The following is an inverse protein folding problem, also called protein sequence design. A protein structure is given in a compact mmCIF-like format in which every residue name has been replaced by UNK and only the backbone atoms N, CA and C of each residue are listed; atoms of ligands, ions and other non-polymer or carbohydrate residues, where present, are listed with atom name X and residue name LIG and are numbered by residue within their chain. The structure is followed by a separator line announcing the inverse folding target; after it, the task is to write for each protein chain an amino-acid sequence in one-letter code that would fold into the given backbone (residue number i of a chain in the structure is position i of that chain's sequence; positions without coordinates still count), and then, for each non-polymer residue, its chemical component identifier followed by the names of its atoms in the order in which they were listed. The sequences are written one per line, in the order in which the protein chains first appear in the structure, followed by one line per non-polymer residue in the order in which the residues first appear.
data_IF_283696655295
#
_entry.id   IF_283696655295
#
_cell.length_a   1.000
_cell.length_b   1.000
_cell.length_c   1.000
_cell.angle_alpha   90.00
_cell.angle_beta   90.00
_cell.angle_gamma   90.00
#
_symmetry.space_group_name_H-M   'P 1'
#
loop_
_entity.id
_entity.type
_entity.pdbx_description
1 polymer ?
#
# COMPACT_ATOMS: atom_id res chain seq x y z
N UNK A 1 -8.41 -19.26 -22.68
CA UNK A 1 -8.08 -18.15 -22.22
C UNK A 1 -7.88 -17.37 -22.02
N UNK A 2 -8.86 -17.02 -20.74
CA UNK A 2 -8.54 -16.45 -20.12
C UNK A 2 -7.49 -16.49 -18.64
N UNK A 3 -7.38 -17.88 -18.26
CA UNK A 3 -6.59 -18.48 -16.99
C UNK A 3 -5.17 -18.06 -17.25
N UNK A 4 -4.77 -17.84 -18.94
CA UNK A 4 -3.21 -18.19 -19.09
C UNK A 4 -2.85 -16.61 -19.08
N UNK A 5 -3.71 -15.78 -19.63
CA UNK A 5 -3.78 -14.37 -19.69
C UNK A 5 -3.34 -13.42 -18.09
N UNK A 6 -4.41 -13.97 -17.29
CA UNK A 6 -4.48 -14.15 -15.86
C UNK A 6 -3.08 -13.90 -15.37
N UNK A 7 -2.59 -15.26 -15.52
CA UNK A 7 -1.19 -15.58 -14.87
C UNK A 7 -0.10 -14.75 -15.62
N UNK A 8 -0.10 -14.81 -16.93
CA UNK A 8 0.81 -13.66 -17.47
C UNK A 8 0.99 -12.57 -17.18
N UNK A 9 0.01 -11.87 -17.03
CA UNK A 9 -0.82 -10.58 -16.24
C UNK A 9 -0.02 -10.19 -14.60
N UNK A 10 -0.13 -11.23 -13.78
CA UNK A 10 0.26 -11.39 -12.46
C UNK A 10 1.77 -11.30 -12.60
N UNK A 11 2.26 -11.96 -13.17
CA UNK A 11 3.66 -12.22 -13.41
C UNK A 11 4.75 -11.14 -14.05
N UNK A 12 3.76 -10.49 -14.89
CA UNK A 12 4.52 -9.16 -15.48
C UNK A 12 4.13 -8.38 -14.38
N UNK A 13 3.10 -7.87 -13.55
CA UNK A 13 3.06 -6.34 -12.53
C UNK A 13 3.44 -7.14 -11.41
N UNK A 14 3.96 -8.78 -10.63
CA UNK A 14 5.21 -8.76 -9.85
C UNK A 14 6.37 -8.67 -10.11
N UNK A 15 6.69 -9.11 -11.50
CA UNK A 15 8.00 -8.91 -12.29
C UNK A 15 8.65 -7.45 -12.54
N UNK A 16 7.36 -6.32 -12.69
CA UNK A 16 8.23 -5.33 -12.33
C UNK A 16 8.32 -4.21 -11.27
N UNK A 17 7.23 -4.88 -9.95
CA UNK A 17 7.12 -4.35 -8.79
C UNK A 17 8.37 -4.69 -8.64
N UNK A 18 8.75 -6.01 -8.01
CA UNK A 18 10.34 -6.68 -7.83
C UNK A 18 11.40 -5.86 -8.36
N UNK A 19 11.51 -6.13 -9.71
CA UNK A 19 12.70 -5.63 -10.61
C UNK A 19 12.80 -4.04 -10.27
N UNK A 20 11.70 -3.08 -9.83
CA UNK A 20 11.97 -1.76 -9.74
C UNK A 20 12.64 -2.51 -8.00
N UNK A 21 12.08 -2.71 -7.11
CA UNK A 21 12.72 -3.01 -5.99
C UNK A 21 14.36 -3.24 -5.69
N UNK A 22 14.64 -4.51 -6.39
CA UNK A 22 16.00 -5.13 -6.35
C UNK A 22 17.05 -4.28 -7.36
N UNK A 23 16.23 -3.27 -7.99
CA UNK A 23 16.98 -2.22 -8.81
C UNK A 23 17.37 -0.88 -7.69
N UNK A 24 16.57 -0.71 -6.71
CA UNK A 24 17.42 0.48 -5.73
C UNK A 24 18.14 -0.19 -4.79
N UNK A 25 17.87 -1.69 -4.40
CA UNK A 25 19.15 -1.96 -3.58
C UNK A 25 20.54 -1.95 -4.44
N UNK A 26 20.49 -2.49 -5.77
CA UNK A 26 21.76 -2.65 -6.74
C UNK A 26 22.45 -1.37 -6.50
N UNK A 27 21.45 -0.20 -6.80
CA UNK A 27 21.68 1.12 -7.44
C UNK A 27 22.99 1.68 -6.24
N UNK A 28 22.27 1.83 -5.04
CA UNK A 28 22.68 2.14 -3.65
C UNK A 28 23.74 1.43 -3.39
N UNK A 29 24.18 -0.37 -3.55
CA UNK A 29 25.07 -0.84 -3.02
C UNK A 29 26.53 0.01 -4.32
N UNK A 30 26.33 -0.46 -5.30
CA UNK A 30 27.05 0.56 -6.28
C UNK A 30 27.60 1.51 -5.50
N UNK A 31 26.62 2.56 -5.42
CA UNK A 31 26.53 3.84 -5.23
C UNK A 31 28.05 3.75 -3.94
N UNK A 32 27.69 2.74 -3.04
CA UNK A 32 28.72 2.98 -1.70
C UNK A 32 29.72 2.08 -2.21
N UNK A 33 30.14 1.29 -3.37
CA UNK A 33 31.05 0.46 -3.82
C UNK A 33 30.90 -0.81 -3.16
N UNK A 34 30.11 -1.55 -2.81
CA UNK A 34 29.33 -2.67 -2.19
C UNK A 34 29.71 -3.68 -3.94
N UNK A 35 30.07 -4.56 -3.39
CA UNK A 35 30.48 -5.51 -4.74
C UNK A 35 29.01 -6.23 -4.65
N UNK A 36 28.85 -6.40 -6.07
CA UNK A 36 26.98 -7.12 -5.96
C UNK A 36 27.30 -8.31 -7.21
N UNK A 37 27.77 -9.60 -7.40
CA UNK A 37 27.82 -10.77 -7.77
C UNK A 37 27.29 -11.05 -9.31
N UNK A 38 25.55 -10.85 -8.77
CA UNK A 38 24.68 -11.12 -9.64
C UNK A 38 22.96 -10.17 -9.00
N UNK A 39 22.83 -9.84 -10.10
CA UNK A 39 21.31 -9.26 -10.17
C UNK A 39 20.23 -10.33 -11.25
N UNK A 40 19.41 -11.04 -10.78
CA UNK A 40 18.57 -11.71 -10.92
C UNK A 40 17.37 -11.29 -11.19
N UNK A 41 16.87 -11.81 -12.51
CA UNK A 41 15.40 -10.93 -12.34
C UNK A 41 14.33 -12.74 -12.20
N UNK A 42 13.44 -12.97 -11.31
CA UNK A 42 13.10 -14.10 -10.86
C UNK A 42 13.84 -15.43 -9.98
N UNK A 43 13.49 -16.94 -9.85
CA UNK A 43 14.30 -17.36 -8.86
C UNK A 43 14.18 -18.69 -9.34
N UNK A 44 15.13 -19.78 -8.63
CA UNK A 44 15.68 -21.16 -9.45
C UNK A 44 16.59 -21.18 -10.50
N UNK A 45 16.62 -22.03 -11.27
CA UNK A 45 17.72 -22.14 -12.11
C UNK A 45 17.51 -21.26 -13.07
N UNK A 46 18.85 -20.77 -13.16
CA UNK A 46 19.58 -19.57 -14.09
C UNK A 46 18.73 -20.37 -15.79
N UNK A 47 17.99 -19.36 -16.42
CA UNK A 47 17.62 -19.69 -17.88
C UNK A 47 18.64 -18.88 -19.01
N UNK A 48 18.95 -17.79 -18.36
CA UNK A 48 20.00 -16.89 -19.13
C UNK A 48 20.87 -15.99 -18.17
N UNK A 49 22.02 -15.67 -18.62
CA UNK A 49 23.13 -14.92 -17.87
C UNK A 49 23.99 -14.21 -18.81
N UNK A 50 24.17 -13.00 -18.87
CA UNK A 50 25.13 -11.81 -19.14
C UNK A 50 25.96 -11.10 -18.29
N UNK A 51 27.75 -11.52 -18.71
CA UNK A 51 28.08 -10.79 -17.87
C UNK A 51 29.48 -10.33 -18.61
N UNK A 52 29.37 -8.96 -19.21
CA UNK A 52 30.13 -8.04 -19.94
C UNK A 52 31.59 -8.41 -19.51
N UNK A 53 32.86 -8.21 -20.03
CA UNK A 53 34.69 -8.46 -19.35
C UNK A 53 34.79 -6.98 -18.45
N UNK A 54 34.33 -5.39 -18.97
CA UNK A 54 34.01 -5.23 -17.59
C UNK A 54 33.15 -4.53 -16.62
N UNK A 55 32.05 -5.07 -16.42
CA UNK A 55 31.10 -5.55 -15.30
C UNK A 55 31.58 -6.30 -14.01
N UNK A 56 31.35 -6.12 -13.23
CA UNK A 56 31.39 -6.62 -12.04
C UNK A 56 29.58 -7.77 -11.83
N UNK A 57 29.15 -7.41 -12.11
CA UNK A 57 27.93 -7.81 -11.81
C UNK A 57 27.34 -8.62 -12.78
N UNK A 58 26.84 -9.50 -12.51
CA UNK A 58 26.59 -11.03 -13.40
C UNK A 58 24.51 -10.21 -13.25
N UNK A 59 24.36 -10.31 -15.13
CA UNK A 59 22.26 -10.12 -14.72
C UNK A 59 21.87 -11.80 -15.35
N UNK A 60 21.10 -12.01 -15.08
CA UNK A 60 20.78 -12.97 -14.76
C UNK A 60 18.76 -12.91 -15.17
N UNK A 61 18.15 -13.92 -15.99
CA UNK A 61 16.83 -14.54 -15.93
C UNK A 61 16.72 -15.75 -15.57
N UNK A 62 15.87 -16.14 -14.68
CA UNK A 62 15.53 -17.31 -13.54
C UNK A 62 14.54 -17.95 -14.28
N UNK A 63 14.16 -19.53 -13.78
CA UNK A 63 13.10 -19.79 -14.65
C UNK A 63 11.34 -19.57 -14.11
N UNK A 64 11.75 -19.33 -12.63
CA UNK A 64 10.55 -19.04 -11.63
C UNK A 64 10.41 -17.45 -12.74
N UNK A 65 9.27 -16.54 -12.96
CA UNK A 65 9.26 -15.43 -12.73
C UNK A 65 8.80 -14.84 -11.53
N UNK A 66 9.25 -15.49 -10.51
CA UNK A 66 8.09 -14.87 -9.10
C UNK A 66 9.67 -14.58 -8.35
N UNK A 67 9.94 -13.01 -8.06
CA UNK A 67 10.20 -12.45 -7.52
C UNK A 67 12.05 -12.14 -7.71
N UNK A 68 13.11 -11.57 -7.58
CA UNK A 68 14.33 -11.33 -8.09
C UNK A 68 15.27 -10.97 -6.89
N UNK A 69 16.41 -11.03 -6.90
CA UNK A 69 17.45 -10.64 -5.55
C UNK A 69 18.58 -10.05 -6.59
N UNK A 70 19.29 -9.12 -5.72
CA UNK A 70 20.51 -8.84 -5.41
C UNK A 70 21.57 -9.50 -4.48
N UNK A 71 22.37 -10.44 -5.22
CA UNK A 71 23.43 -11.01 -4.61
C UNK A 71 25.17 -10.05 -3.93
N UNK A 72 24.56 -9.32 -2.66
CA UNK A 72 25.69 -8.61 -2.24
C UNK A 72 26.79 -8.86 -1.51
N UNK A 73 27.86 -8.66 -1.78
CA UNK A 73 28.79 -9.30 -0.78
C UNK A 73 28.69 -8.82 0.74
N UNK A 74 28.96 -10.31 1.70
CA UNK A 74 28.88 -9.80 3.15
C UNK A 74 27.28 -9.74 3.53
N UNK A 75 26.13 -9.99 2.78
CA UNK A 75 24.77 -10.45 3.21
C UNK A 75 24.82 -11.79 3.97
N UNK A 76 23.92 -11.47 4.76
CA UNK A 76 23.55 -12.96 5.49
C UNK A 76 23.25 -14.23 4.51
N UNK A 77 23.88 -15.29 4.19
CA UNK A 77 22.91 -16.38 3.63
C UNK A 77 23.98 -16.63 2.14
N UNK A 78 24.79 -15.56 1.58
CA UNK A 78 25.86 -15.40 0.65
C UNK A 78 27.27 -16.18 0.86
N UNK A 79 27.72 -16.79 0.49
CA UNK A 79 28.99 -17.19 0.42
C UNK A 79 30.23 -16.14 0.80
N UNK A 80 31.13 -16.59 1.30
CA UNK A 80 32.31 -15.89 1.37
C UNK A 80 32.69 -15.43 0.02
N UNK A 81 32.38 -14.29 -0.74
CA UNK A 81 33.15 -13.67 -1.97
C UNK A 81 34.50 -13.18 -1.49
N UNK A 82 35.52 -13.39 -1.85
CA UNK A 82 36.87 -13.43 -2.59
C UNK A 82 36.99 -11.83 -2.86
N UNK A 83 36.48 -10.65 -2.02
CA UNK A 83 36.82 -9.34 -2.26
C UNK A 83 37.01 -8.16 -0.95
N UNK A 84 37.27 -7.56 -1.22
CA UNK A 84 38.00 -6.37 -0.01
C UNK A 84 36.52 -6.09 1.29
N UNK A 85 36.92 -6.45 2.66
CA UNK A 85 36.08 -6.03 3.39
C UNK A 85 35.24 -4.80 2.88
N UNK A 86 35.83 -3.33 3.12
CA UNK A 86 35.09 -2.39 2.68
C UNK A 86 34.13 -2.40 1.13
N UNK A 87 34.35 -3.68 0.10
CA UNK A 87 33.49 -3.89 -0.83
C UNK A 87 32.36 -4.66 -0.34
N UNK A 88 32.18 -4.69 0.81
CA UNK A 88 31.08 -5.60 1.67
C UNK A 88 29.82 -4.93 2.32
N UNK A 89 29.13 -5.31 2.83
CA UNK A 89 28.01 -4.79 3.38
C UNK A 89 28.07 -4.94 4.71
N UNK A 90 29.29 -5.63 4.76
CA UNK A 90 29.59 -5.98 6.41
C UNK A 90 30.79 -4.90 6.94
N UNK A 91 31.48 -4.30 5.87
CA UNK A 91 32.52 -3.43 5.83
C UNK A 91 32.23 -2.09 5.74
N UNK A 92 30.92 -1.42 5.22
CA UNK A 92 30.52 -0.09 4.69
C UNK A 92 30.20 0.26 5.86
N UNK A 93 29.68 1.84 6.45
CA UNK A 93 29.32 2.72 7.66
C UNK A 93 28.13 2.34 8.12
N UNK A 94 27.05 1.60 8.90
CA UNK A 94 25.54 1.78 9.04
C UNK A 94 24.78 2.69 8.32
N UNK A 95 24.87 3.63 8.03
CA UNK A 95 24.29 4.36 7.39
C UNK A 95 23.93 4.40 5.60
N UNK A 96 25.50 3.95 5.88
CA UNK A 96 25.35 3.37 4.15
C UNK A 96 24.74 1.73 4.18
N UNK A 97 24.58 1.21 4.86
CA UNK A 97 23.60 -0.07 4.82
C UNK A 97 22.31 0.13 5.20
N UNK A 98 21.80 1.18 5.84
CA UNK A 98 20.68 1.73 5.89
C UNK A 98 20.13 2.18 4.69
N UNK A 99 20.76 3.02 3.58
CA UNK A 99 20.43 3.43 2.72
C UNK A 99 20.05 2.33 1.61
N UNK A 100 21.38 1.25 1.55
CA UNK A 100 21.16 0.50 0.60
C UNK A 100 19.83 -0.48 0.83
N UNK A 101 19.40 -0.93 2.60
CA UNK A 101 18.65 -1.87 1.84
C UNK A 101 17.07 -1.08 2.07
N UNK A 102 17.25 0.35 2.25
CA UNK A 102 15.75 0.96 2.69
C UNK A 102 15.86 1.54 1.00
N UNK A 103 16.63 1.44 0.17
CA UNK A 103 16.41 1.59 -1.30
C UNK A 103 15.58 0.82 -1.99
N UNK A 104 15.33 -0.20 -1.91
CA UNK A 104 14.12 -1.21 -2.69
C UNK A 104 12.85 -0.55 -2.47
N UNK A 105 12.93 -0.34 -0.93
CA UNK A 105 11.14 0.04 -0.63
C UNK A 105 10.96 1.62 -1.00
N UNK A 106 12.38 2.10 -1.29
CA UNK A 106 12.49 4.03 -1.54
C UNK A 106 12.04 3.85 -3.39
N UNK A 107 12.27 2.94 -4.20
CA UNK A 107 11.75 2.78 -5.19
C UNK A 107 10.84 1.86 -5.59
N UNK A 108 10.43 1.71 -4.81
CA UNK A 108 8.84 1.06 -5.34
C UNK A 108 7.85 2.47 -4.87
N UNK A 109 8.23 2.89 -3.53
CA UNK A 109 7.06 4.44 -3.43
C UNK A 109 7.50 4.80 -4.53
N UNK A 110 8.72 5.55 -5.07
CA UNK A 110 8.62 6.47 -6.72
C UNK A 110 8.01 5.46 -8.08
N UNK A 111 8.52 4.50 -8.15
CA UNK A 111 7.53 3.57 -9.08
C UNK A 111 6.19 4.08 -8.99
N UNK A 112 5.35 4.17 -7.45
CA UNK A 112 3.89 4.36 -7.39
C UNK A 112 3.82 5.66 -7.13
N UNK A 113 4.15 6.25 -7.05
CA UNK A 113 4.27 8.00 -7.28
C UNK A 113 4.37 8.40 -9.15
N UNK A 114 5.17 8.13 -9.38
CA UNK A 114 5.56 8.35 -11.00
C UNK A 114 4.06 7.73 -11.56
N UNK A 115 3.42 6.44 -11.13
CA UNK A 115 2.46 6.22 -11.83
C UNK A 115 1.17 7.15 -11.74
N UNK A 116 0.68 6.90 -10.38
CA UNK A 116 -0.29 7.89 -10.03
C UNK A 116 -0.23 9.01 -10.69
N UNK A 117 0.82 10.02 -10.70
CA UNK A 117 1.10 10.74 -10.97
C UNK A 117 0.84 11.35 -13.01
N UNK A 118 1.32 10.25 -13.40
CA UNK A 118 1.04 10.25 -14.71
C UNK A 118 -0.41 9.76 -15.06
N UNK A 119 -1.10 9.02 -14.59
CA UNK A 119 -2.38 8.47 -14.50
C UNK A 119 -3.17 9.90 -14.18
N UNK A 120 -2.93 10.52 -13.07
CA UNK A 120 -3.68 11.89 -12.53
C UNK A 120 -3.56 12.92 -13.74
N UNK A 121 -2.50 13.37 -14.02
CA UNK A 121 -1.96 13.99 -15.35
C UNK A 121 -2.97 13.96 -16.85
N UNK A 122 -3.25 12.78 -16.88
CA UNK A 122 -3.43 12.27 -17.99
C UNK A 122 -5.07 12.40 -17.88
N UNK A 123 -5.57 11.67 -17.03
CA UNK A 123 -7.30 11.45 -16.45
C UNK A 123 -8.23 12.86 -15.73
N UNK A 124 -6.64 13.67 -15.36
CA UNK A 124 -7.33 14.27 -14.40
C UNK A 124 -7.96 13.51 -12.88
N UNK A 125 -8.37 14.57 -12.13
CA UNK A 125 -9.31 14.14 -10.90
C UNK A 125 -10.76 14.16 -11.11
N UNK A 126 -11.53 13.37 -10.17
CA UNK A 126 -12.64 14.02 -10.09
C UNK A 126 -12.86 14.42 -8.31
N UNK A 127 -13.04 15.52 -8.32
CA UNK A 127 -13.25 16.35 -7.04
C UNK A 127 -14.18 15.69 -6.19
N UNK A 128 -13.45 15.47 -4.74
CA UNK A 128 -14.81 14.81 -4.03
C UNK A 128 -15.99 15.76 -3.61
N UNK A 129 -16.87 15.18 -3.48
CA UNK A 129 -18.05 15.87 -3.68
C UNK A 129 -18.63 17.13 -2.71
N UNK A 130 -18.59 18.26 -2.83
CA UNK A 130 -18.84 18.56 -1.83
C UNK A 130 -19.92 18.63 -0.48
N UNK A 131 -20.10 19.02 0.15
CA UNK A 131 -21.31 18.61 1.53
C UNK A 131 -22.86 18.28 1.44
N UNK A 132 -23.27 19.06 -0.13
CA UNK A 132 -24.29 19.19 -0.57
C UNK A 132 -25.13 17.76 -0.88
N UNK A 133 -26.58 17.80 -0.17
CA UNK A 133 -27.55 16.37 -0.26
C UNK A 133 -27.66 16.68 -1.79
N UNK A 134 -27.54 15.25 -2.68
CA UNK A 134 -28.25 15.03 -4.11
C UNK A 134 -29.94 14.33 -3.73
N UNK A 135 -29.74 13.62 -2.78
CA UNK A 135 -30.92 13.04 -2.77
C UNK A 135 -31.04 12.55 -1.81
N UNK A 136 -32.28 12.16 -1.10
CA UNK A 136 -32.64 11.85 0.63
C UNK A 136 -33.43 10.09 0.13
N UNK A 137 -32.77 9.13 0.42
CA UNK A 137 -33.61 7.59 0.27
C UNK A 137 -34.36 7.61 1.48
N UNK A 138 -35.58 7.26 0.67
CA UNK A 138 -36.77 6.63 1.63
C UNK A 138 -37.05 5.83 2.48
N UNK A 139 -37.37 5.99 3.64
CA UNK A 139 -37.32 5.19 4.81
C UNK A 139 -36.26 5.29 5.86
N UNK A 140 -35.17 6.21 5.34
CA UNK A 140 -33.97 6.73 6.37
C UNK A 140 -34.29 7.46 7.07
N UNK A 141 -33.04 7.73 8.46
CA UNK A 141 -33.52 9.18 8.95
C UNK A 141 -33.23 10.23 9.02
N UNK A 142 -32.61 10.32 7.44
CA UNK A 142 -32.75 11.73 7.00
C UNK A 142 -34.09 12.45 5.84
N UNK A 143 -34.60 11.50 5.96
CA UNK A 143 -36.05 11.82 5.40
C UNK A 143 -36.86 12.47 6.51
N UNK A 144 -36.71 11.14 7.55
CA UNK A 144 -37.69 11.36 8.65
C UNK A 144 -37.20 13.06 9.86
N UNK A 145 -35.84 12.88 9.75
CA UNK A 145 -35.51 14.79 9.85
C UNK A 145 -35.38 15.91 9.09
N UNK A 146 -36.37 15.56 7.76
CA UNK A 146 -36.73 16.43 7.34
C UNK A 146 -35.27 17.37 6.52
N UNK A 147 -34.48 16.46 6.34
CA UNK A 147 -33.30 17.04 5.36
C UNK A 147 -34.46 16.67 3.74
N UNK A 148 -33.78 17.62 2.95
CA UNK A 148 -34.15 17.97 1.95
C UNK A 148 -32.83 17.55 0.80
N UNK A 149 -32.61 17.80 -0.56
CA UNK A 149 -31.95 17.62 -1.69
C UNK A 149 -31.84 19.19 -1.93
N UNK A 150 -30.19 19.34 -2.28
CA UNK A 150 -29.42 20.71 -2.02
C UNK A 150 -29.13 21.37 -0.59
N UNK A 151 -30.24 20.85 0.69
CA UNK A 151 -29.18 20.91 1.60
C UNK A 151 -27.58 21.03 1.80
N UNK A 152 -27.09 22.03 2.16
CA UNK A 152 -25.42 21.87 2.69
C UNK A 152 -25.09 21.62 3.44
N UNK A 153 -24.75 20.60 4.33
CA UNK A 153 -24.05 20.30 5.68
C UNK A 153 -23.15 21.15 5.90
N UNK A 154 -23.35 22.16 7.04
CA UNK A 154 -22.21 22.54 7.52
C UNK A 154 -21.16 22.29 8.57
N UNK A 155 -22.25 21.54 9.52
CA UNK A 155 -21.45 21.36 10.63
C UNK A 155 -22.67 19.93 11.36
N UNK A 156 -21.49 18.83 12.23
CA UNK A 156 -22.58 17.75 12.63
C UNK A 156 -22.05 17.60 14.35
N UNK A 157 -22.79 17.70 14.75
CA UNK A 157 -22.87 18.47 16.13
C UNK A 157 -23.47 16.78 17.13
N UNK A 158 -22.60 16.25 17.48
CA UNK A 158 -22.19 14.59 18.49
C UNK A 158 -22.69 15.18 19.64
N UNK A 159 -23.63 14.06 20.27
CA UNK A 159 -24.15 14.11 21.58
C UNK A 159 -23.37 14.06 22.68
N UNK A 160 -21.98 14.19 22.20
CA UNK A 160 -20.76 13.98 23.58
C UNK A 160 -20.18 15.08 23.64
N UNK A 161 -20.65 16.35 22.94
CA UNK A 161 -20.03 17.68 22.16
C UNK A 161 -19.24 17.82 21.51
N UNK A 162 -19.14 16.83 20.29
CA UNK A 162 -17.81 16.52 19.70
C UNK A 162 -18.59 17.54 18.35
N UNK A 163 -17.76 18.33 17.38
CA UNK A 163 -18.06 19.11 16.63
C UNK A 163 -17.24 18.67 15.00
N UNK A 164 -17.76 18.16 14.31
CA UNK A 164 -16.95 17.99 13.05
C UNK A 164 -17.96 19.11 11.31
N UNK A 165 -17.08 19.50 11.17
CA UNK A 165 -17.17 20.60 10.07
C UNK A 165 -16.80 20.19 8.40
N UNK A 166 -17.69 19.24 8.26
CA UNK A 166 -17.00 18.58 6.61
C UNK A 166 -17.01 19.69 5.69
N UNK A 167 -15.82 19.38 5.07
CA UNK A 167 -15.44 19.93 3.65
C UNK A 167 -16.10 19.36 2.18
N UNK A 168 -16.21 18.05 2.69
CA UNK A 168 -16.49 17.36 1.63
C UNK A 168 -17.63 16.20 2.15
N UNK A 169 -18.27 15.71 1.29
CA UNK A 169 -19.18 14.88 1.64
C UNK A 169 -18.46 13.31 2.75
N UNK A 170 -17.58 12.98 1.95
CA UNK A 170 -16.82 12.17 2.58
C UNK A 170 -16.69 12.21 4.44
N UNK A 171 -15.96 13.61 4.60
CA UNK A 171 -16.03 13.89 5.59
C UNK A 171 -16.82 13.86 6.59
N UNK A 172 -18.35 14.08 6.39
CA UNK A 172 -19.99 13.60 6.83
C UNK A 172 -19.98 12.09 6.77
N UNK A 173 -19.75 11.39 5.70
CA UNK A 173 -19.91 9.63 6.46
C UNK A 173 -18.86 9.11 6.81
N UNK A 174 -17.07 9.58 7.30
CA UNK A 174 -16.34 9.53 8.04
C UNK A 174 -16.79 9.58 9.45
N UNK A 175 -17.32 10.73 9.23
CA UNK A 175 -18.01 11.47 10.54
C UNK A 175 -18.88 10.10 11.72
N UNK A 176 -20.00 10.01 10.37
CA UNK A 176 -20.98 9.23 11.42
C UNK A 176 -20.53 7.91 11.49
N UNK A 177 -19.39 7.21 10.53
CA UNK A 177 -18.86 6.03 11.04
C UNK A 177 -18.24 6.02 12.18
N UNK A 178 -17.25 7.20 12.54
CA UNK A 178 -16.32 7.33 13.61
C UNK A 178 -16.56 7.18 15.08
N UNK A 179 -17.94 7.96 14.82
CA UNK A 179 -18.49 8.15 16.44
C UNK A 179 -19.80 7.30 16.36
N UNK A 180 -19.43 6.18 15.98
CA UNK A 180 -20.42 5.11 15.79
C UNK A 180 -22.13 5.21 15.60
N UNK A 181 -22.58 6.04 15.06
CA UNK A 181 -24.02 5.85 15.24
C UNK A 181 -24.71 7.16 16.07
N UNK A 182 -23.84 7.79 17.04
CA UNK A 182 -24.57 8.69 18.01
C UNK A 182 -25.62 9.50 17.52
N UNK A 183 -26.47 9.41 18.44
CA UNK A 183 -27.25 11.11 17.83
C UNK A 183 -26.59 12.17 18.00
N UNK A 184 -27.00 12.96 16.65
CA UNK A 184 -26.19 14.28 15.86
C UNK A 184 -27.47 15.63 15.80
N UNK A 185 -26.94 16.87 16.12
CA UNK A 185 -27.60 17.64 15.50
C UNK A 185 -26.98 17.97 14.02
N UNK A 186 -27.13 18.00 12.91
CA UNK A 186 -26.85 18.44 11.80
C UNK A 186 -27.32 19.48 11.38
N UNK A 187 -26.61 21.19 11.22
CA UNK A 187 -26.98 21.92 10.49
C UNK A 187 -26.74 22.14 9.02
N UNK A 188 -27.89 22.60 8.21
CA UNK A 188 -27.80 22.54 7.08
C UNK A 188 -27.64 24.23 6.78
N UNK A 189 -27.07 24.34 5.38
CA UNK A 189 -27.75 25.91 4.83
C UNK A 189 -28.49 25.47 3.69
N UNK A 190 -30.19 25.43 4.06
CA UNK A 190 -30.55 25.80 2.95
C UNK A 190 -30.90 26.94 2.40
N UNK A 191 -30.73 27.66 0.85
CA UNK A 191 -30.88 28.86 0.31
C UNK A 191 -30.35 29.83 1.30
N UNK A 192 -29.52 30.13 1.89
CA UNK A 192 -29.29 31.04 3.15
C UNK A 192 -29.37 31.06 4.34
N UNK A 193 -30.45 29.91 4.42
CA UNK A 193 -31.18 29.68 5.99
C UNK A 193 -30.93 28.90 6.41
N UNK A 194 -30.32 28.82 7.67
CA UNK A 194 -29.37 28.00 9.09
C UNK A 194 -30.30 27.09 9.54
N UNK A 195 -30.69 26.10 9.07
CA UNK A 195 -31.66 24.84 9.87
C UNK A 195 -30.99 23.98 10.82
N UNK A 196 -31.24 23.40 11.62
CA UNK A 196 -31.04 22.11 12.38
C UNK A 196 -31.57 21.08 12.68
N UNK A 197 -31.53 20.19 12.35
CA UNK A 197 -32.08 18.69 12.87
C UNK A 197 -31.33 17.92 13.40
N UNK A 198 -32.37 17.49 14.34
CA UNK A 198 -31.49 15.96 14.95
C UNK A 198 -31.82 14.94 14.40
N UNK A 199 -30.77 13.90 14.46
CA UNK A 199 -30.78 12.70 13.46
C UNK A 199 -30.15 11.60 14.47
N UNK A 200 -30.75 9.97 13.95
CA UNK A 200 -29.98 9.19 15.08
C UNK A 200 -29.87 7.84 13.80
N UNK A 201 -28.58 8.09 13.55
CA UNK A 201 -27.91 7.08 12.47
C UNK A 201 -29.06 5.73 12.51
N UNK A 202 -29.32 5.38 11.52
CA UNK A 202 -29.96 3.70 11.22
C UNK A 202 -28.75 2.50 11.72
N UNK A 203 -28.80 1.60 12.28
CA UNK A 203 -27.38 0.50 12.29
C UNK A 203 -28.16 -0.79 11.32
N UNK A 204 -27.15 -0.86 10.61
CA UNK A 204 -27.54 -2.37 9.30
C UNK A 204 -26.10 -2.68 9.68
N UNK A 205 -26.57 -4.46 10.06
CA UNK A 205 -24.89 -5.13 9.34
C UNK A 205 -25.55 -5.89 8.52
N UNK A 206 -24.29 -6.23 8.04
CA UNK A 206 -24.14 -6.82 6.38
C UNK A 206 -22.88 -7.21 6.22
N UNK A 207 -22.58 -8.55 6.52
CA UNK A 207 -21.49 -9.43 5.97
C UNK A 207 -20.47 -9.29 7.02
N UNK A 208 -21.18 -9.37 8.47
CA UNK A 208 -20.33 -9.48 10.09
C UNK A 208 -19.44 -7.63 9.83
N UNK A 209 -20.41 -6.72 9.24
CA UNK A 209 -19.94 -5.33 9.23
C UNK A 209 -21.09 -4.58 9.74
N UNK A 210 -20.94 -4.05 11.06
CA UNK A 210 -22.13 -2.98 11.40
C UNK A 210 -21.44 -1.65 10.43
N UNK A 211 -22.66 -1.07 9.99
CA UNK A 211 -22.42 0.15 9.49
C UNK A 211 -23.28 0.82 10.21
N UNK A 212 -23.18 2.78 10.15
CA UNK A 212 -24.32 3.42 10.38
C UNK A 212 -24.68 3.86 9.22
N UNK A 213 -26.00 4.17 8.57
CA UNK A 213 -26.44 5.06 7.65
C UNK A 213 -28.09 5.71 7.95
N UNK A 214 -27.67 6.98 7.13
CA UNK A 214 -28.39 8.15 7.88
C UNK A 214 -29.53 8.29 5.94
N UNK A 215 -29.06 7.70 4.90
CA UNK A 215 -29.75 7.54 4.49
C UNK A 215 -29.61 9.06 2.89
N UNK A 216 -28.54 9.67 3.08
CA UNK A 216 -27.94 10.55 2.02
C UNK A 216 -27.08 10.18 0.88
N UNK A 217 -27.33 10.74 -0.33
CA UNK A 217 -26.65 10.73 -1.52
C UNK A 217 -25.98 11.96 -1.85
N UNK A 218 -24.51 11.83 -2.00
CA UNK A 218 -23.77 12.96 -2.75
C UNK A 218 -24.69 12.95 -4.56
N UNK A 219 -23.66 14.60 -4.71
CA UNK A 219 -23.68 14.67 -6.26
C UNK A 219 -22.40 13.89 -6.69
N UNK A 220 -22.56 13.69 -7.79
CA UNK A 220 -21.56 12.96 -8.91
C UNK A 220 -20.60 14.29 -8.76
N UNK A 221 -19.45 13.55 -8.19
CA UNK A 221 -17.80 14.28 -8.05
C UNK A 221 -17.77 15.17 -9.45
N UNK A 222 -17.10 16.30 -9.50
CA UNK A 222 -17.04 17.18 -10.39
C UNK A 222 -15.68 16.60 -11.12
N UNK A 223 -15.66 16.14 -12.30
CA UNK A 223 -14.34 15.95 -13.14
C UNK A 223 -13.54 17.40 -13.47
N UNK A 224 -12.44 17.58 -13.12
CA UNK A 224 -11.65 18.63 -13.33
C UNK A 224 -10.29 17.87 -13.74
N UNK A 225 -9.64 18.40 -15.18
CA UNK A 225 -8.46 18.14 -15.39
C UNK A 225 -7.77 18.88 -15.23
N UNK A 226 -6.51 18.08 -14.76
CA UNK A 226 -5.15 18.18 -13.78
C UNK A 226 -3.54 18.76 -14.78
N UNK A 227 -3.22 20.06 -14.72
CA UNK A 227 -1.56 20.16 -15.49
C UNK A 227 -0.82 18.99 -14.69
N UNK A 228 -0.04 19.14 -15.58
CA UNK A 228 0.98 18.32 -14.80
C UNK A 228 1.79 18.54 -13.44
N UNK A 229 1.44 19.84 -13.25
CA UNK A 229 2.05 19.86 -11.93
C UNK A 229 1.21 20.28 -10.62
N UNK A 230 -0.67 20.11 -11.21
CA UNK A 230 -1.14 20.16 -10.00
C UNK A 230 -1.75 18.83 -10.04
N UNK A 231 -0.97 17.93 -11.00
CA UNK A 231 -1.54 15.86 -10.45
C UNK A 231 -0.19 15.70 -9.06
N UNK A 232 0.57 16.57 -9.00
CA UNK A 232 1.53 15.91 -7.95
C UNK A 232 1.08 15.80 -6.35
N UNK A 233 0.62 16.83 -5.59
CA UNK A 233 -0.04 16.77 -5.15
C UNK A 233 -1.24 15.87 -4.94
N UNK A 234 -2.48 15.91 -6.01
CA UNK A 234 -3.17 14.75 -5.96
C UNK A 234 -2.82 13.27 -5.92
N UNK A 235 -1.45 13.24 -6.43
CA UNK A 235 -0.47 12.01 -6.68
C UNK A 235 -0.22 11.39 -5.10
N UNK A 236 0.22 12.53 -4.40
CA UNK A 236 0.79 12.47 -2.65
C UNK A 236 -0.26 11.73 -2.62
N UNK A 237 -1.88 12.54 -2.36
CA UNK A 237 -2.90 12.81 -1.48
C UNK A 237 -3.10 11.05 -1.63
N UNK A 238 -3.66 10.45 -3.02
CA UNK A 238 -4.24 9.52 -3.47
C UNK A 238 -2.72 8.14 -2.41
N UNK A 239 -1.26 7.94 -2.31
CA UNK A 239 -0.82 7.49 -2.15
C UNK A 239 -0.56 7.37 -0.56
N UNK A 240 -0.76 8.44 0.16
CA UNK A 240 -1.18 8.60 1.92
C UNK A 240 -2.50 8.06 1.91
N UNK A 241 -3.26 8.05 0.80
CA UNK A 241 -4.70 7.68 1.52
C UNK A 241 -4.53 5.90 1.80
N UNK A 242 -3.90 5.70 0.45
CA UNK A 242 -3.45 3.86 0.32
C UNK A 242 -2.90 3.97 1.32
N UNK A 243 -1.59 4.26 1.87
CA UNK A 243 -1.07 3.97 2.88
C UNK A 243 -1.51 3.79 3.92
N UNK A 244 -2.48 4.58 4.76
CA UNK A 244 -3.19 4.94 5.72
C UNK A 244 -4.33 3.68 5.33
N UNK A 245 -5.07 3.13 4.49
CA UNK A 245 -5.70 2.09 4.90
C UNK A 245 -4.67 1.09 5.00
N UNK A 246 -3.57 0.69 4.36
CA UNK A 246 -3.31 -0.57 4.44
C UNK A 246 -2.40 -0.33 5.92
N UNK A 247 -2.15 0.53 6.66
CA UNK A 247 -1.45 0.52 7.80
C UNK A 247 -3.13 0.36 8.93
N UNK A 248 -3.86 0.96 8.23
CA UNK A 248 -5.60 0.58 9.17
C UNK A 248 -5.52 -1.25 9.14
N UNK A 249 -5.39 -1.53 7.90
CA UNK A 249 -5.90 -3.14 8.03
C UNK A 249 -4.91 -3.78 8.52
N UNK A 250 -3.57 -3.63 8.19
CA UNK A 250 -2.57 -4.05 9.58
C UNK A 250 -2.75 -4.22 10.97
N UNK A 251 -2.84 -2.88 11.39
CA UNK A 251 -3.65 -2.90 12.21
C UNK A 251 -4.99 -3.38 13.36
N UNK A 252 -5.79 -3.35 12.34
CA UNK A 252 -6.66 -4.85 12.49
C UNK A 252 -6.47 -5.84 12.63
N UNK A 253 -5.33 -6.67 11.36
CA UNK A 253 -5.12 -7.73 11.22
C UNK A 253 -4.08 -8.21 12.90
N UNK A 254 -3.85 -6.85 13.12
CA UNK A 254 -3.03 -7.45 15.10
C UNK A 254 -3.87 -7.70 15.60
N UNK A 255 -5.12 -7.19 15.60
CA UNK A 255 -6.32 -6.93 16.99
C UNK A 255 -6.82 -8.62 16.41
N UNK A 256 -6.72 -9.29 15.41
CA UNK A 256 -7.58 -10.15 14.93
C UNK A 256 -9.27 -10.20 15.00
N UNK A 257 -9.09 -8.60 14.00
CA UNK A 257 -10.65 -7.68 13.49
C UNK A 257 -10.71 -8.28 11.79
N UNK A 258 -11.35 -8.62 11.57
CA UNK A 258 -11.81 -8.69 10.13
C UNK A 258 -10.58 -10.06 8.94
N UNK A 259 -10.72 -11.40 9.74
CA UNK A 259 -9.15 -11.69 9.19
C UNK A 259 -10.17 -12.40 8.04
N UNK A 260 -11.55 -12.26 7.71
CA UNK A 260 -12.14 -13.01 6.53
C UNK A 260 -11.48 -11.76 5.46
N UNK A 261 -11.41 -10.61 5.76
CA UNK A 261 -11.19 -9.33 4.78
C UNK A 261 -10.21 -9.79 4.10
N UNK A 262 -9.14 -10.51 4.28
CA UNK A 262 -7.83 -10.14 4.01
C UNK A 262 -7.95 -11.37 2.80
N UNK A 263 -7.71 -10.39 1.35
CA UNK A 263 -7.52 -11.54 0.58
C UNK A 263 -5.77 -11.84 -0.21
N UNK A 264 -6.30 -13.48 -0.33
CA UNK A 264 -5.02 -14.01 -0.53
C UNK A 264 -5.25 -14.01 -1.79
N UNK A 265 -3.41 -15.07 -2.24
CA UNK A 265 -3.30 -15.05 -3.95
C UNK A 265 -4.28 -15.07 -4.68
N UNK A 266 -5.65 -15.90 -4.71
CA UNK A 266 -6.85 -16.24 -5.36
C UNK A 266 -7.61 -14.97 -5.58
N UNK A 267 -7.48 -13.94 -4.66
CA UNK A 267 -8.31 -12.64 -4.56
C UNK A 267 -7.19 -11.52 -5.50
N UNK A 268 -5.82 -11.36 -5.56
CA UNK A 268 -5.27 -11.14 -6.48
C UNK A 268 -5.17 -11.41 -7.59
N UNK A 269 -5.49 -13.05 -7.92
CA UNK A 269 -5.99 -13.38 -9.16
C UNK A 269 -7.20 -12.44 -10.12
N UNK A 270 -8.15 -12.95 -9.11
CA UNK A 270 -9.51 -12.34 -10.05
C UNK A 270 -9.04 -10.77 -9.83
N UNK A 271 -8.41 -10.05 -9.18
CA UNK A 271 -8.53 -8.74 -9.85
C UNK A 271 -7.60 -8.52 -10.67
N UNK A 272 -6.54 -9.42 -11.25
CA UNK A 272 -6.01 -9.67 -12.58
C UNK A 272 -7.34 -9.68 -13.76
N UNK A 273 -8.34 -10.22 -13.66
CA UNK A 273 -9.25 -10.75 -14.50
C UNK A 273 -9.92 -9.56 -14.99
N UNK A 274 -10.10 -8.09 -14.33
CA UNK A 274 -10.87 -7.26 -14.95
C UNK A 274 -9.93 -5.82 -15.26
N UNK A 275 -8.70 -6.42 -15.63
CA UNK A 275 -7.62 -5.65 -16.58
C UNK A 275 -7.95 -5.64 -17.93
N UNK A 276 -8.57 -7.46 -18.21
CA UNK A 276 -9.23 -7.52 -19.27
C UNK A 276 -10.14 -6.51 -19.57
N UNK A 277 -11.12 -5.85 -18.84
CA UNK A 277 -12.81 -5.48 -18.90
C UNK A 277 -12.04 -4.05 -18.90
N UNK A 278 -11.51 -3.45 -18.18
CA UNK A 278 -11.20 -2.02 -17.75
C UNK A 278 -9.51 -1.39 -18.08
N UNK A 279 -8.83 -2.44 -18.86
CA UNK A 279 -7.97 -2.05 -20.21
C UNK A 279 -6.64 -1.45 -19.23
N UNK A 280 -6.16 -1.05 -19.91
CA UNK A 280 -4.56 -0.35 -19.46
C UNK A 280 -4.30 0.55 -18.32
N UNK A 281 -5.78 1.55 -18.21
CA UNK A 281 -5.62 2.36 -17.04
C UNK A 281 -5.80 1.28 -15.16
N UNK A 282 -6.54 0.67 -15.42
CA UNK A 282 -6.96 -0.46 -14.25
C UNK A 282 -5.25 -1.25 -14.27
N UNK A 283 -4.86 -1.49 -15.38
CA UNK A 283 -3.14 -1.99 -15.16
C UNK A 283 -2.36 -1.25 -14.58
N UNK A 284 -1.92 -0.11 -14.87
CA UNK A 284 -1.34 0.63 -14.32
C UNK A 284 -1.59 1.17 -12.58
N UNK A 285 -3.12 1.31 -12.75
CA UNK A 285 -3.43 1.52 -11.44
C UNK A 285 -2.87 0.14 -10.06
N UNK A 286 -3.34 -0.67 -10.85
CA UNK A 286 -3.08 -2.13 -9.91
C UNK A 286 -1.19 -1.92 -9.97
N UNK A 287 -0.42 -1.71 -10.54
CA UNK A 287 0.89 -1.79 -10.55
C UNK A 287 1.61 -0.80 -9.46
N UNK A 288 0.92 0.61 -9.35
CA UNK A 288 0.98 1.65 -8.91
C UNK A 288 0.78 1.25 -6.88
N UNK A 289 -0.95 0.69 -7.38
CA UNK A 289 -1.19 0.03 -5.85
C UNK A 289 -0.23 -1.08 -4.90
N UNK A 290 -0.22 -2.15 -5.89
CA UNK A 290 0.86 -3.42 -5.62
C UNK A 290 2.13 -2.88 -5.53
N UNK A 291 2.91 -1.72 -5.87
CA UNK A 291 4.27 -1.12 -5.62
C UNK A 291 4.27 -0.94 -4.20
N UNK A 292 2.98 0.11 -3.98
CA UNK A 292 3.04 1.02 -2.74
C UNK A 292 2.65 0.15 -1.45
N UNK A 293 2.00 -1.28 -1.99
CA UNK A 293 1.49 -2.23 -0.78
C UNK A 293 2.55 -2.79 -0.55
N UNK A 294 3.51 -3.35 -1.56
CA UNK A 294 5.21 -4.06 -1.33
C UNK A 294 5.80 -2.97 -0.62
N UNK A 295 6.13 -1.37 -0.29
CA UNK A 295 6.72 -1.07 -0.14
C UNK A 295 6.43 -0.98 1.58
N UNK A 296 5.23 -0.50 1.66
CA UNK A 296 4.62 -0.27 3.14
C UNK A 296 5.08 -2.19 3.85
N UNK A 297 4.67 -2.61 3.04
CA UNK A 297 5.21 -4.35 3.81
C UNK A 297 6.13 -4.31 4.22
N UNK A 298 7.20 -3.87 3.02
CA UNK A 298 8.84 -4.33 3.21
C UNK A 298 9.33 -3.47 4.31
N UNK A 299 8.43 -2.32 4.88
CA UNK A 299 9.17 -1.40 6.44
C UNK A 299 8.32 -2.12 6.99
N UNK A 300 7.70 -2.73 7.04
CA UNK A 300 7.45 -3.03 8.66
C UNK A 300 8.87 -4.22 9.28
N UNK A 301 8.49 -4.45 10.78
CA UNK A 301 10.05 -4.47 11.47
C UNK A 301 9.58 -5.96 11.31
N UNK A 302 9.95 -6.51 10.76
CA UNK A 302 9.63 -8.58 10.53
C UNK A 302 11.29 -8.96 10.14
N UNK A 303 11.87 -9.67 10.96
CA UNK A 303 13.54 -9.92 10.21
C UNK A 303 13.96 -10.14 8.61
N UNK A 304 13.12 -10.76 7.50
CA UNK A 304 12.91 -11.65 6.64
C UNK A 304 12.26 -9.93 5.65
N UNK A 305 12.52 -8.88 5.85
CA UNK A 305 12.24 -7.99 5.13
C UNK A 305 13.13 -7.04 5.06
N UNK A 306 13.54 -5.84 4.69
CA UNK A 306 14.18 -4.69 4.82
C UNK A 306 13.58 -3.82 5.73
N UNK A 307 12.48 -3.74 6.35
CA UNK A 307 12.48 -2.88 7.63
C UNK A 307 12.76 -3.56 8.91
N UNK A 308 12.83 -4.84 9.08
CA UNK A 308 13.85 -5.84 10.10
C UNK A 308 14.85 -5.91 9.91
N UNK A 309 15.45 -5.75 8.60
CA UNK A 309 17.21 -5.72 8.62
C UNK A 309 17.70 -4.08 8.73
N UNK A 310 16.48 -3.11 8.28
CA UNK A 310 16.49 -1.70 9.13
C UNK A 310 17.18 -1.48 10.68
N UNK A 311 15.84 -2.17 11.09
CA UNK A 311 15.74 -2.24 12.45
C UNK A 311 17.28 -2.67 13.27
N UNK A 312 17.31 -3.62 12.61
CA UNK A 312 18.93 -4.76 13.30
C UNK A 312 19.84 -3.75 13.42
N UNK A 313 20.46 -2.93 11.97
CA UNK A 313 21.39 -1.83 11.54
C UNK A 313 20.92 -0.58 12.52
N UNK A 314 19.88 0.05 12.80
CA UNK A 314 19.37 0.98 14.20
C UNK A 314 20.33 0.50 15.44
N UNK A 315 19.92 -1.05 15.42
CA UNK A 315 20.20 -1.37 16.90
C UNK A 315 21.81 -1.64 17.19
N UNK A 316 22.44 -2.19 15.82
CA UNK A 316 23.78 -2.11 16.10
C UNK A 316 24.22 -0.45 16.01
N UNK A 317 24.01 0.23 15.58
CA UNK A 317 24.27 1.75 15.46
C UNK A 317 24.09 2.57 16.61
N UNK A 318 23.29 2.19 17.13
CA UNK A 318 23.22 2.47 18.53
C UNK A 318 24.40 1.79 19.94
N UNK A 319 24.20 0.38 19.75
CA UNK A 319 24.81 -0.71 20.94
C UNK A 319 26.55 -0.62 20.35
N UNK A 320 26.93 0.14 19.29
CA UNK A 320 27.82 0.28 18.58
C UNK A 320 28.99 -0.67 18.23
N UNK A 321 28.37 -1.74 17.99
CA UNK A 321 28.82 -3.16 17.76
C UNK A 321 27.87 -4.01 17.01
N UNK A 322 28.29 -5.07 16.02
CA UNK A 322 27.80 -5.76 15.21
C UNK A 322 27.07 -6.93 15.94
N UNK A 323 25.68 -7.07 15.71
CA UNK A 323 24.96 -8.32 16.24
C UNK A 323 25.56 -9.51 15.74
N UNK A 324 25.69 -10.66 16.59
CA UNK A 324 26.51 -12.40 16.09
C UNK A 324 25.95 -12.94 14.98
N UNK A 325 26.34 -12.87 13.97
CA UNK A 325 25.69 -13.45 12.72
C UNK A 325 24.85 -14.83 13.07
N UNK A 326 25.42 -15.47 13.98
CA UNK A 326 24.61 -16.59 14.39
C UNK A 326 22.74 -16.17 15.20
N UNK A 327 22.84 -14.91 15.54
CA UNK A 327 21.89 -14.41 16.37
C UNK A 327 20.60 -13.80 15.34
N UNK A 328 21.69 -12.99 14.23
CA UNK A 328 20.97 -12.56 12.64
C UNK A 328 20.29 -13.93 12.08
N UNK A 329 20.53 -14.85 11.82
CA UNK A 329 20.90 -15.90 11.45
C UNK A 329 19.37 -16.52 12.14
N UNK A 330 18.93 -16.81 13.24
CA UNK A 330 18.18 -17.30 14.18
C UNK A 330 16.67 -15.80 13.93
N UNK A 331 17.00 -14.95 14.18
CA UNK A 331 16.38 -14.36 13.82
C UNK A 331 15.51 -13.49 12.63
N UNK A 332 16.39 -14.30 11.79
CA UNK A 332 15.80 -14.02 10.04
C UNK A 332 15.02 -15.81 9.61
N UNK A 333 15.23 -16.74 10.76
CA UNK A 333 14.72 -18.02 10.61
C UNK A 333 13.46 -18.16 10.98
N UNK A 334 13.39 -17.54 12.32
CA UNK A 334 12.12 -17.24 12.94
C UNK A 334 11.44 -16.00 12.36
N UNK A 335 11.55 -15.22 11.65
CA UNK A 335 11.01 -14.39 10.71
C UNK A 335 9.89 -14.97 9.54
N UNK A 336 10.90 -16.34 8.84
CA UNK A 336 10.84 -16.79 7.68
C UNK A 336 9.50 -18.06 8.02
N UNK A 337 9.89 -18.29 9.44
CA UNK A 337 8.97 -18.95 9.95
C UNK A 337 7.42 -18.56 10.25
N UNK A 338 7.35 -17.34 10.94
CA UNK A 338 6.32 -16.69 10.97
C UNK A 338 5.30 -16.28 9.14
N UNK A 339 6.16 -16.13 8.62
CA UNK A 339 5.29 -15.41 7.32
C UNK A 339 5.01 -16.28 6.65
N UNK A 340 5.63 -17.70 6.77
CA UNK A 340 5.34 -18.94 6.12
C UNK A 340 3.78 -19.10 7.14
N UNK A 341 3.94 -19.09 8.40
CA UNK A 341 2.62 -19.77 8.85
C UNK A 341 1.30 -18.65 8.56
N UNK A 342 2.08 -16.90 8.43
CA UNK A 342 1.17 -16.25 7.93
C UNK A 342 0.37 -16.35 6.75
N UNK A 343 1.36 -17.23 5.68
CA UNK A 343 0.87 -17.49 4.14
C UNK A 343 -0.09 -18.46 4.04
N UNK A 344 0.17 -19.71 4.93
CA UNK A 344 -0.99 -20.81 4.96
C UNK A 344 -2.15 -19.98 5.33
N UNK A 345 -1.92 -19.28 6.91
CA UNK A 345 -3.18 -18.69 7.59
C UNK A 345 -4.13 -18.40 6.12
N UNK A 346 -3.91 -17.61 5.96
CA UNK A 346 -4.22 -16.16 4.51
C UNK A 346 -4.78 -17.29 3.53
N UNK A 347 -3.74 -18.23 2.83
CA UNK A 347 -4.38 -19.49 2.23
C UNK A 347 -5.68 -20.44 2.61
N UNK A 348 -5.34 -20.40 3.52
CA UNK A 348 -6.55 -21.37 4.31
C UNK A 348 -8.01 -20.73 4.00
N UNK A 349 -8.16 -19.30 4.81
CA UNK A 349 -9.22 -18.41 4.87
C UNK A 349 -9.26 -17.69 3.55
N UNK A 350 -8.55 -18.06 2.30
CA UNK A 350 -8.37 -17.51 0.83
C UNK A 350 -9.74 -18.84 0.07
N UNK A 351 -9.50 -20.14 0.82
CA UNK A 351 -10.36 -21.26 0.30
C UNK A 351 -11.52 -21.32 0.93
N UNK A 352 -11.98 -21.10 2.47
CA UNK A 352 -13.22 -21.49 3.02
C UNK A 352 -13.77 -20.00 2.96
#
# INVERSE_FOLDING_TARGET
MSFLFNVLMFVLVMGIIVLIHELGHLLAAKKFGVYCKEFAIGMGPTLWKVKKPHWETTYSIRALPLGGFVSMAGEPGEEDMDVPLERTMKGIKNWQKLIVILAGVTMNFILAFLIFWGLFSYHGTVDSPKPVIASVQEGYPAEAAGLLPGDHIIELKFSDGTVVKPNTFQDILVGITTYEGREMTVTVDREGTIESVQLSPQKIEENDQVRYVIGIVAEPGEYRSLSILEAIPVAWSQMMFLIQQLVFLLARLVKGIGLSSVGGPISIFKVTSEIRNSGFTFFLNLVAALSLNLAVINLVPIPIMDGGRAVLIIIESIIRRPIPEKLENVIMFIGLAIMVLLFVFIMINDLT
#
